data_IF_681602728688
#
_entry.id   IF_681602728688
#
_cell.length_a   1.000
_cell.length_b   1.000
_cell.length_c   1.000
_cell.angle_alpha   90.00
_cell.angle_beta   90.00
_cell.angle_gamma   90.00
#
_symmetry.space_group_name_H-M   'P 1'
#
loop_
_entity.id
_entity.type
_entity.pdbx_description
1 polymer ?
#
# COMPACT_ATOMS: atom_id res chain seq x y z
N UNK A 1 -52.08 -28.56 -9.20
CA UNK A 1 -51.66 -27.18 -9.37
C UNK A 1 -50.89 -26.59 -8.14
N UNK A 2 -49.83 -26.39 -8.70
CA UNK A 2 -48.79 -26.14 -7.63
C UNK A 2 -48.75 -24.25 -6.90
N UNK A 3 -48.87 -24.43 -5.57
CA UNK A 3 -49.24 -23.02 -4.71
C UNK A 3 -47.86 -23.04 -4.18
N UNK A 4 -46.89 -22.44 -4.84
CA UNK A 4 -44.82 -22.28 -4.22
C UNK A 4 -44.94 -21.01 -4.72
N UNK A 5 -45.37 -20.12 -4.65
CA UNK A 5 -45.26 -18.54 -4.79
C UNK A 5 -45.25 -17.56 -3.71
N UNK A 6 -46.22 -17.78 -2.63
CA UNK A 6 -46.41 -16.45 -1.79
C UNK A 6 -45.81 -16.35 -0.49
N UNK A 7 -44.50 -17.41 -0.20
CA UNK A 7 -43.75 -17.10 1.11
C UNK A 7 -42.58 -16.26 0.81
N UNK A 8 -41.60 -16.22 0.06
CA UNK A 8 -40.41 -15.57 -0.33
C UNK A 8 -41.16 -13.92 0.01
N UNK A 9 -42.39 -13.48 -0.07
CA UNK A 9 -42.70 -12.04 -0.36
C UNK A 9 -42.79 -11.81 1.33
N UNK A 10 -43.52 -12.44 1.88
CA UNK A 10 -43.61 -12.49 3.55
C UNK A 10 -42.76 -12.26 4.34
N UNK A 11 -41.66 -13.88 3.94
CA UNK A 11 -40.26 -13.70 4.52
C UNK A 11 -39.08 -12.55 4.38
N UNK A 12 -39.53 -12.21 3.28
CA UNK A 12 -38.14 -10.98 3.28
C UNK A 12 -38.69 -9.89 3.94
N UNK A 13 -40.07 -9.14 4.10
CA UNK A 13 -40.63 -8.16 4.96
C UNK A 13 -40.77 -8.58 6.14
N UNK A 14 -40.70 -9.98 6.56
CA UNK A 14 -40.61 -10.35 8.26
C UNK A 14 -38.92 -10.02 8.62
N UNK A 15 -38.47 -10.31 7.88
CA UNK A 15 -36.90 -10.64 7.90
C UNK A 15 -36.45 -8.84 7.82
N UNK A 16 -36.37 -8.18 7.13
CA UNK A 16 -36.89 -6.83 6.92
C UNK A 16 -37.23 -6.17 8.14
N UNK A 17 -38.54 -6.27 8.65
CA UNK A 17 -38.84 -5.93 9.93
C UNK A 17 -38.72 -6.32 11.09
N UNK A 18 -38.01 -7.52 11.30
CA UNK A 18 -37.45 -7.82 12.44
C UNK A 18 -35.88 -7.05 12.61
N UNK A 19 -35.27 -6.83 11.58
CA UNK A 19 -33.73 -6.24 11.63
C UNK A 19 -34.48 -4.73 11.94
N UNK A 20 -35.05 -4.68 11.44
CA UNK A 20 -35.64 -2.71 11.62
C UNK A 20 -36.07 -2.97 13.07
N UNK A 21 -36.82 -3.53 13.48
CA UNK A 21 -37.07 -3.49 15.07
C UNK A 21 -36.36 -3.61 16.05
N UNK A 22 -35.11 -3.92 15.67
CA UNK A 22 -34.22 -4.78 16.76
C UNK A 22 -33.13 -3.66 16.55
N UNK A 23 -33.42 -2.54 17.32
CA UNK A 23 -31.93 -1.72 17.68
C UNK A 23 -30.85 -1.95 17.50
N UNK A 24 -30.21 -3.16 17.93
CA UNK A 24 -28.99 -3.68 17.94
C UNK A 24 -28.65 -4.46 16.36
N UNK A 25 -29.72 -4.28 15.33
CA UNK A 25 -29.25 -4.79 14.05
C UNK A 25 -29.14 -3.75 13.06
N UNK A 26 -30.02 -2.62 13.33
CA UNK A 26 -29.64 -1.52 12.74
C UNK A 26 -28.15 -1.04 13.42
N UNK A 27 -27.50 -1.05 14.39
CA UNK A 27 -26.13 -0.47 14.91
C UNK A 27 -25.40 -1.51 14.23
N UNK A 28 -25.43 -2.91 13.84
CA UNK A 28 -24.60 -3.49 13.47
C UNK A 28 -24.31 -3.34 11.72
N UNK A 29 -25.82 -2.91 11.21
CA UNK A 29 -25.82 -2.75 9.78
C UNK A 29 -25.02 -1.17 9.31
N UNK A 30 -25.71 -0.09 10.20
CA UNK A 30 -24.18 0.58 10.37
C UNK A 30 -23.02 0.69 10.66
N UNK A 31 -22.70 0.02 11.42
CA UNK A 31 -21.14 -0.07 12.15
C UNK A 31 -20.52 -1.09 10.57
N UNK A 32 -21.26 -1.91 10.10
CA UNK A 32 -20.59 -2.70 8.79
C UNK A 32 -21.08 -1.83 7.54
N UNK A 33 -21.54 -0.72 7.11
CA UNK A 33 -21.59 0.53 6.33
C UNK A 33 -20.55 1.23 6.42
N UNK A 34 -20.23 1.12 7.99
CA UNK A 34 -18.74 2.43 7.78
C UNK A 34 -18.23 1.74 7.58
N UNK A 35 -17.39 0.30 8.33
CA UNK A 35 -16.52 -0.36 7.65
C UNK A 35 -16.19 -0.68 6.35
N UNK A 36 -17.06 -0.69 5.65
CA UNK A 36 -17.32 -0.78 3.95
C UNK A 36 -16.75 0.11 3.82
N UNK A 37 -17.20 0.77 3.74
CA UNK A 37 -17.19 2.90 3.32
C UNK A 37 -15.56 3.04 4.16
N UNK A 38 -15.07 3.22 4.78
CA UNK A 38 -13.79 3.13 4.87
C UNK A 38 -13.06 2.26 4.41
N UNK A 39 -13.58 0.66 4.20
CA UNK A 39 -12.03 -0.22 3.44
C UNK A 39 -12.15 0.61 2.03
N UNK A 40 -13.69 0.97 0.87
CA UNK A 40 -13.14 1.42 -0.12
C UNK A 40 -12.27 2.70 -0.49
N UNK A 41 -13.20 3.58 0.84
CA UNK A 41 -12.32 5.25 0.70
C UNK A 41 -10.84 4.76 1.20
N UNK A 42 -10.75 4.37 2.04
CA UNK A 42 -8.83 4.16 1.89
C UNK A 42 -8.15 3.66 1.15
N UNK A 43 -8.79 3.03 -0.07
CA UNK A 43 -8.26 2.91 -1.44
C UNK A 43 -8.31 4.10 -2.25
N UNK A 44 -7.08 4.83 -1.61
CA UNK A 44 -6.65 6.26 -2.50
C UNK A 44 -5.48 5.64 -3.55
N UNK A 45 -6.22 5.62 -4.97
CA UNK A 45 -5.34 5.12 -6.16
C UNK A 45 -4.65 6.21 -5.53
N UNK A 46 -3.04 5.73 -5.36
CA UNK A 46 -2.21 6.68 -5.34
C UNK A 46 -1.72 7.49 -6.48
N UNK A 47 -2.01 8.61 -7.09
CA UNK A 47 -2.06 9.07 -8.58
C UNK A 47 -0.80 8.98 -8.57
N UNK A 48 -0.40 8.22 -9.80
CA UNK A 48 1.10 8.37 -10.26
C UNK A 48 1.68 9.76 -10.15
N UNK A 49 2.04 10.23 -9.66
CA UNK A 49 3.04 11.87 -10.08
C UNK A 49 3.62 11.26 -11.45
N UNK A 50 3.58 12.52 -12.38
CA UNK A 50 3.57 12.58 -13.73
C UNK A 50 4.98 12.00 -13.93
N UNK A 51 5.31 11.04 -14.39
CA UNK A 51 6.39 10.27 -14.48
C UNK A 51 7.71 11.12 -14.78
N UNK A 52 8.64 11.29 -13.64
CA UNK A 52 9.40 12.75 -14.23
C UNK A 52 10.69 11.43 -14.77
N UNK A 53 10.75 12.06 -15.61
CA UNK A 53 11.45 11.66 -17.35
C UNK A 53 12.54 10.71 -16.95
N UNK A 54 12.33 9.95 -17.94
CA UNK A 54 12.63 7.99 -17.10
C UNK A 54 14.09 8.44 -17.32
N UNK A 55 14.76 8.63 -16.10
CA UNK A 55 16.26 8.62 -16.58
C UNK A 55 16.82 7.63 -17.29
N UNK A 56 18.03 7.98 -18.27
CA UNK A 56 18.62 6.64 -18.85
C UNK A 56 18.73 5.31 -17.89
N UNK A 57 18.02 3.89 -18.05
CA UNK A 57 18.39 2.76 -17.27
C UNK A 57 19.93 2.74 -17.01
N UNK A 58 20.44 3.13 -15.70
CA UNK A 58 22.10 2.51 -15.97
C UNK A 58 22.03 1.19 -15.68
N UNK A 59 22.64 0.52 -16.68
CA UNK A 59 23.52 -0.86 -16.97
C UNK A 59 24.62 -0.44 -16.52
N UNK A 60 24.58 0.00 -15.49
CA UNK A 60 26.62 -0.10 -14.43
C UNK A 60 26.38 -0.87 -13.37
N UNK A 61 27.20 -1.37 -13.37
CA UNK A 61 27.56 -2.22 -12.02
C UNK A 61 28.10 -1.08 -10.88
N UNK A 62 27.25 -0.99 -10.25
CA UNK A 62 27.43 0.09 -9.26
C UNK A 62 28.50 -0.92 -7.96
N UNK A 63 29.60 -0.03 -7.46
CA UNK A 63 29.36 -0.59 -6.03
C UNK A 63 29.09 0.03 -4.94
N UNK A 64 29.47 -0.63 -3.71
CA UNK A 64 28.32 -0.55 -2.57
C UNK A 64 28.85 1.61 -2.10
N UNK A 65 30.43 2.00 -2.45
CA UNK A 65 30.36 3.41 -2.42
C UNK A 65 29.59 4.06 -3.35
N UNK A 66 29.41 3.83 -4.55
CA UNK A 66 28.65 4.43 -5.59
C UNK A 66 27.12 4.79 -5.43
N UNK A 67 26.63 3.59 -4.46
CA UNK A 67 25.68 3.36 -4.22
C UNK A 67 25.02 4.25 -3.27
N UNK A 68 26.43 4.19 -1.78
CA UNK A 68 25.30 5.52 -0.80
C UNK A 68 25.66 6.99 -1.46
N UNK A 69 25.86 7.23 -2.37
CA UNK A 69 25.77 8.56 -3.14
C UNK A 69 24.49 8.81 -3.53
N UNK A 70 23.63 7.53 -3.79
CA UNK A 70 22.10 7.75 -3.97
C UNK A 70 20.94 7.50 -2.94
N UNK A 71 20.81 8.01 -2.17
CA UNK A 71 19.78 8.40 -0.99
C UNK A 71 18.98 9.06 -1.43
N UNK A 72 18.81 9.74 -2.06
CA UNK A 72 17.89 11.01 -2.43
C UNK A 72 18.20 12.72 -1.67
N UNK A 73 19.42 12.44 -1.53
CA UNK A 73 19.51 13.61 -0.80
C UNK A 73 20.60 14.72 -2.17
N UNK A 74 20.80 14.19 -2.73
CA UNK A 74 21.26 15.01 -3.88
C UNK A 74 20.71 15.79 -4.67
N UNK A 75 21.26 17.31 -5.28
CA UNK A 75 20.16 17.52 -6.06
C UNK A 75 19.24 17.27 -7.13
N UNK A 76 19.84 15.74 -7.55
CA UNK A 76 18.69 15.35 -8.89
C UNK A 76 17.57 14.03 -8.06
N UNK A 77 17.49 14.11 -6.69
CA UNK A 77 16.66 13.20 -6.07
C UNK A 77 16.68 11.52 -6.27
N UNK A 78 17.74 11.60 -6.95
CA UNK A 78 17.35 10.43 -7.36
C UNK A 78 17.84 9.08 -6.28
N UNK A 79 17.27 8.20 -5.67
CA UNK A 79 17.30 7.03 -4.95
C UNK A 79 17.36 5.56 -5.78
N UNK A 80 18.50 4.92 -5.31
CA UNK A 80 18.84 3.59 -5.74
C UNK A 80 19.26 2.57 -4.41
N UNK A 81 18.41 1.70 -4.53
CA UNK A 81 18.58 0.61 -4.02
C UNK A 81 19.19 -0.69 -4.38
N UNK A 82 20.33 -1.36 -3.59
CA UNK A 82 19.91 -2.69 -4.12
C UNK A 82 19.76 -3.58 -2.98
N UNK A 83 19.22 -4.93 -4.16
CA UNK A 83 18.30 -6.32 -3.47
C UNK A 83 18.96 -7.19 -4.44
N UNK A 84 19.82 -8.01 -3.53
CA UNK A 84 20.23 -9.24 -3.74
C UNK A 84 21.14 -9.19 -4.93
N UNK A 85 22.51 -8.15 -5.37
CA UNK A 85 22.85 -7.81 -5.81
C UNK A 85 22.46 -6.86 -6.74
N UNK A 86 21.52 -6.93 -7.23
CA UNK A 86 20.86 -6.03 -7.95
C UNK A 86 20.24 -5.16 -7.75
N UNK A 87 20.92 -4.05 -8.75
CA UNK A 87 20.49 -2.28 -8.08
C UNK A 87 19.00 -1.91 -8.83
N UNK A 88 18.47 -1.02 -8.12
CA UNK A 88 16.50 -1.05 -8.67
C UNK A 88 16.83 0.58 -8.36
N UNK A 89 16.01 1.17 -9.17
CA UNK A 89 16.01 2.92 -9.17
C UNK A 89 14.48 3.03 -8.45
N UNK A 90 14.28 3.29 -7.35
CA UNK A 90 13.21 3.87 -6.25
C UNK A 90 12.61 5.06 -6.40
N UNK A 91 13.65 5.93 -7.38
CA UNK A 91 13.09 7.42 -7.17
C UNK A 91 11.47 7.78 -7.07
N UNK A 92 10.62 7.16 -7.90
CA UNK A 92 9.38 7.03 -8.15
C UNK A 92 8.74 6.86 -7.05
N UNK A 93 9.60 5.98 -5.57
CA UNK A 93 8.49 5.89 -4.29
C UNK A 93 9.69 6.68 -3.29
N UNK A 94 10.00 7.99 -3.76
CA UNK A 94 10.96 8.78 -3.09
C UNK A 94 10.05 9.34 -1.06
N UNK A 95 8.51 9.23 -1.37
CA UNK A 95 7.86 9.06 -0.03
C UNK A 95 8.14 7.58 1.00
N UNK A 96 8.84 6.68 0.28
CA UNK A 96 9.33 5.79 0.87
C UNK A 96 10.43 5.33 1.31
N UNK A 97 11.31 5.70 0.23
CA UNK A 97 13.25 5.11 0.51
C UNK A 97 13.73 6.61 0.46
N UNK A 98 13.48 7.62 0.17
CA UNK A 98 13.79 9.05 0.43
C UNK A 98 14.24 9.58 2.00
N UNK A 99 14.94 10.27 2.40
CA UNK A 99 15.36 10.79 3.17
C UNK A 99 13.48 11.06 4.28
N UNK A 100 13.37 10.73 5.40
CA UNK A 100 12.12 10.76 6.15
C UNK A 100 11.34 9.98 5.94
N UNK A 101 11.82 9.16 5.35
CA UNK A 101 10.16 7.50 4.61
C UNK A 101 10.69 6.91 5.68
N UNK A 102 9.57 5.50 6.01
CA UNK A 102 9.72 4.91 6.80
C UNK A 102 10.90 3.63 6.30
N UNK A 103 11.19 3.61 5.00
CA UNK A 103 12.26 2.85 4.61
C UNK A 103 13.68 3.54 4.19
N UNK A 104 13.75 5.11 4.61
CA UNK A 104 15.00 5.94 4.43
C UNK A 104 16.18 5.50 4.67
N UNK A 105 16.17 3.93 5.66
CA UNK A 105 17.35 3.31 5.93
C UNK A 105 18.05 2.59 4.56
N UNK A 106 17.48 2.48 3.74
CA UNK A 106 17.49 1.46 2.64
C UNK A 106 17.83 2.38 1.27
N UNK A 107 17.80 3.74 1.35
CA UNK A 107 18.24 4.40 0.05
C UNK A 107 19.52 4.39 0.09
N UNK A 108 20.03 3.74 -0.85
CA UNK A 108 21.65 4.08 -1.31
C UNK A 108 22.65 2.69 -0.34
N UNK A 109 21.81 1.44 -0.59
CA UNK A 109 22.46 0.70 0.15
C UNK A 109 21.98 -0.60 0.05
N UNK A 110 22.37 -1.55 0.65
CA UNK A 110 21.93 -3.19 0.08
C UNK A 110 20.87 -2.92 0.99
N UNK A 111 19.37 -3.54 0.74
CA UNK A 111 18.37 -3.55 1.38
C UNK A 111 18.36 -5.24 1.60
N UNK A 112 19.07 -6.33 0.93
CA UNK A 112 18.67 -7.71 1.07
C UNK A 112 18.77 -8.24 2.44
N UNK A 113 19.51 -7.67 3.66
CA UNK A 113 19.41 -7.97 4.48
C UNK A 113 18.61 -7.75 5.62
N UNK A 114 17.82 -6.29 5.43
CA UNK A 114 16.57 -5.64 6.35
C UNK A 114 15.22 -6.08 5.52
N UNK A 115 15.66 -6.69 4.32
CA UNK A 115 14.14 -7.23 3.72
C UNK A 115 14.05 -8.58 4.15
N UNK A 116 15.39 -9.08 3.99
CA UNK A 116 15.18 -11.11 4.85
C UNK A 116 14.69 -10.91 6.02
N UNK A 117 15.12 -10.00 6.96
CA UNK A 117 14.94 -10.14 8.35
C UNK A 117 13.94 -9.22 8.82
N UNK A 118 13.23 -8.52 7.72
CA UNK A 118 12.01 -7.56 8.34
C UNK A 118 12.26 -6.42 9.03
N UNK A 119 14.03 -6.55 9.23
CA UNK A 119 14.15 -4.94 9.48
C UNK A 119 14.81 -3.93 9.14
N UNK A 120 13.94 -2.80 9.47
CA UNK A 120 14.45 -1.51 8.78
C UNK A 120 15.30 -0.76 9.28
N UNK A 121 16.26 -0.60 10.35
CA UNK A 121 17.18 -0.23 10.95
C UNK A 121 18.13 -0.74 10.42
N UNK A 122 19.35 0.11 10.12
CA UNK A 122 20.70 -0.41 9.66
C UNK A 122 21.42 0.13 11.21
N UNK A 123 21.84 -1.62 11.60
CA UNK A 123 22.55 -1.48 12.24
C UNK A 123 24.02 -0.70 12.19
N UNK A 124 24.60 0.51 13.10
CA UNK A 124 25.94 1.30 12.85
C UNK A 124 26.71 0.44 12.65
#
# INVERSE_FOLDING_TARGET
MVEETSDSGNFLTNIFFEIVQSPLNIVLVVFIAILVYKIIKNNRPSVPAPAPPELPKLRKDFTVQELKAYDGTQPDGRILVSVNGNVYDVTKAKRFYGPGGPYAAFGGRDASRGLATFSVSCGG
#
